data_IF_428155729400
#
_entry.id   IF_428155729400
#
_cell.length_a   1.000
_cell.length_b   1.000
_cell.length_c   1.000
_cell.angle_alpha   90.00
_cell.angle_beta   90.00
_cell.angle_gamma   90.00
#
_symmetry.space_group_name_H-M   'P 1'
#
loop_
_entity.id
_entity.type
_entity.pdbx_description
1 polymer ?
#
# COMPACT_ATOMS: atom_id res chain seq x y z
N UNK A 1 9.58 1.50 5.55
CA UNK A 1 8.07 1.45 4.82
C UNK A 1 7.78 2.62 3.92
N UNK A 2 7.01 2.42 3.22
CA UNK A 2 5.84 4.01 2.39
C UNK A 2 4.65 3.71 2.68
N UNK A 3 3.92 4.06 3.43
CA UNK A 3 2.68 4.27 3.46
C UNK A 3 1.63 5.23 2.76
N UNK A 4 0.84 4.77 1.61
CA UNK A 4 0.26 5.47 0.68
C UNK A 4 -1.11 5.20 1.63
N UNK A 5 -1.56 6.55 1.89
CA UNK A 5 -2.98 6.81 2.37
C UNK A 5 -3.05 6.81 3.70
N UNK A 6 -2.34 7.06 4.68
CA UNK A 6 -2.33 6.70 5.93
C UNK A 6 -4.05 7.26 7.01
N UNK A 7 -5.02 8.27 6.11
CA UNK A 7 -5.57 9.11 6.91
C UNK A 7 -5.11 9.85 8.23
N UNK A 8 -5.93 9.40 9.21
CA UNK A 8 -5.70 9.89 10.69
C UNK A 8 -4.16 8.74 11.39
N UNK A 9 -3.92 7.93 10.67
CA UNK A 9 -2.52 7.46 11.26
C UNK A 9 -3.22 5.96 12.14
N UNK A 10 -3.63 5.39 11.95
CA UNK A 10 -4.15 4.38 12.50
C UNK A 10 -3.27 3.13 11.95
N UNK A 11 -2.99 2.57 11.13
CA UNK A 11 -1.71 2.17 10.38
C UNK A 11 -0.60 2.37 10.43
N UNK A 12 -0.17 3.88 10.82
CA UNK A 12 1.10 4.17 10.60
C UNK A 12 1.73 4.29 12.40
N UNK A 13 0.46 4.27 12.94
CA UNK A 13 0.97 3.75 14.49
C UNK A 13 1.63 1.95 14.82
N UNK A 14 0.61 1.36 14.33
CA UNK A 14 0.54 -0.21 14.35
C UNK A 14 2.24 -0.23 13.61
N UNK A 15 2.67 0.00 12.32
CA UNK A 15 3.51 0.01 11.70
C UNK A 15 4.66 0.75 12.84
N UNK A 16 4.99 1.64 13.48
CA UNK A 16 5.76 2.04 14.13
C UNK A 16 5.95 1.64 15.76
N UNK A 17 4.96 1.18 15.87
CA UNK A 17 5.18 0.37 17.21
C UNK A 17 5.46 -0.89 16.98
N UNK A 18 5.30 -2.00 16.27
CA UNK A 18 5.99 -2.93 15.12
C UNK A 18 6.80 -2.90 15.17
N UNK A 19 7.77 -1.81 15.13
CA UNK A 19 9.55 -2.22 15.03
C UNK A 19 9.54 -1.31 13.17
N UNK A 20 8.89 -1.20 12.52
CA UNK A 20 8.92 -0.02 11.49
C UNK A 20 10.32 0.78 11.68
N UNK A 21 11.72 0.47 10.80
CA UNK A 21 12.63 1.87 11.36
C UNK A 21 12.42 3.43 11.19
N UNK A 22 11.65 3.36 10.23
CA UNK A 22 10.75 4.74 9.46
C UNK A 22 10.22 4.24 8.45
N UNK A 23 9.21 5.22 8.58
CA UNK A 23 7.71 5.26 7.69
C UNK A 23 7.60 6.52 7.01
N UNK A 24 7.34 6.51 5.96
CA UNK A 24 7.25 7.49 4.87
C UNK A 24 5.43 7.57 4.66
N UNK A 25 4.95 8.09 5.08
CA UNK A 25 3.04 8.56 5.45
C UNK A 25 3.10 9.52 3.94
N UNK A 26 2.56 8.90 2.85
CA UNK A 26 2.10 10.35 1.91
C UNK A 26 0.71 10.02 2.15
N UNK A 27 0.21 11.45 2.12
CA UNK A 27 -1.34 12.07 2.61
C UNK A 27 -1.73 13.10 1.66
N UNK A 28 -3.28 13.14 0.90
CA UNK A 28 -3.35 14.34 0.15
C UNK A 28 -3.88 14.90 1.06
N UNK A 29 -5.26 14.32 1.97
CA UNK A 29 -5.99 15.08 2.94
C UNK A 29 -5.28 15.89 4.08
N UNK A 30 -5.71 17.38 3.75
CA UNK A 30 -4.92 18.04 4.73
C UNK A 30 -5.48 17.92 6.26
N UNK A 31 -6.80 17.53 6.07
CA UNK A 31 -7.52 17.57 7.41
C UNK A 31 -6.55 16.12 8.58
N UNK A 32 -6.17 15.43 7.57
CA UNK A 32 -5.57 14.56 8.55
C UNK A 32 -4.29 14.88 9.15
N UNK A 33 -3.17 15.90 8.44
CA UNK A 33 -2.00 16.12 9.18
C UNK A 33 -1.84 16.21 10.38
N UNK A 34 -2.79 17.08 10.74
CA UNK A 34 -2.93 17.13 12.53
C UNK A 34 -2.18 15.64 13.04
N UNK A 35 -3.45 15.02 12.82
CA UNK A 35 -3.26 13.65 13.76
C UNK A 35 -2.14 12.68 13.21
N UNK A 36 -1.20 13.08 12.18
CA UNK A 36 -0.01 12.50 11.72
C UNK A 36 0.72 13.42 12.28
N UNK A 37 1.33 14.63 12.86
CA UNK A 37 2.34 15.63 13.37
C UNK A 37 1.90 15.06 14.67
N UNK A 38 1.09 14.35 15.30
CA UNK A 38 0.97 13.83 17.01
C UNK A 38 1.87 12.92 16.51
N UNK A 39 1.18 12.16 15.37
CA UNK A 39 2.08 10.79 15.55
C UNK A 39 3.13 10.70 15.46
N UNK A 40 3.97 11.46 14.46
CA UNK A 40 5.25 11.96 14.35
C UNK A 40 6.29 12.60 15.54
N UNK A 41 5.26 13.38 16.64
CA UNK A 41 5.67 14.11 17.25
C UNK A 41 5.67 12.92 18.70
N UNK A 42 5.35 11.64 18.94
CA UNK A 42 5.37 10.96 19.35
C UNK A 42 6.91 9.19 18.97
N UNK A 43 7.09 9.46 18.16
CA UNK A 43 7.95 9.00 17.15
C UNK A 43 9.03 9.44 16.66
N UNK A 44 10.29 10.35 16.91
CA UNK A 44 10.82 11.45 16.45
C UNK A 44 11.91 10.38 15.66
N UNK A 45 12.21 10.99 14.71
CA UNK A 45 13.14 11.05 13.86
C UNK A 45 12.25 9.72 12.57
N UNK A 46 11.23 8.75 12.92
CA UNK A 46 10.68 7.96 12.88
C UNK A 46 9.42 7.90 11.60
N UNK A 47 9.10 8.83 11.35
CA UNK A 47 7.73 9.18 10.69
C UNK A 47 7.97 10.52 10.05
N UNK A 48 8.48 10.37 8.44
CA UNK A 48 7.87 11.52 7.79
C UNK A 48 6.55 11.67 6.71
N UNK A 49 5.97 12.33 7.06
CA UNK A 49 4.77 12.87 6.21
C UNK A 49 5.13 13.55 4.84
N UNK A 50 4.56 13.08 3.74
CA UNK A 50 4.76 13.99 2.65
C UNK A 50 2.97 14.44 2.15
N UNK A 51 3.08 15.62 2.22
CA UNK A 51 1.50 16.11 1.75
C UNK A 51 1.66 16.55 0.42
N UNK A 52 0.71 15.43 -0.51
CA UNK A 52 0.72 15.06 -1.71
C UNK A 52 0.09 14.15 -2.30
N UNK A 53 -0.34 14.13 -3.79
CA UNK A 53 -1.04 13.08 -4.49
C UNK A 53 -0.24 11.75 -4.59
N UNK A 54 -0.15 10.74 -4.06
CA UNK A 54 0.49 9.08 -4.03
C UNK A 54 0.56 8.82 -5.97
N UNK A 55 -0.01 9.55 -6.66
CA UNK A 55 -0.15 9.02 -8.27
C UNK A 55 0.70 10.16 -9.05
N UNK A 56 1.18 11.01 -8.05
CA UNK A 56 2.46 12.22 -8.75
C UNK A 56 4.31 11.76 -8.21
N UNK A 57 3.56 10.87 -6.99
CA UNK A 57 4.90 10.88 -6.35
C UNK A 57 5.78 9.90 -6.77
N UNK A 58 7.39 10.50 -6.64
CA UNK A 58 8.28 9.36 -7.32
C UNK A 58 8.63 8.17 -6.06
N UNK A 59 8.12 7.72 -6.02
CA UNK A 59 8.56 6.22 -5.30
C UNK A 59 9.52 5.88 -5.32
N UNK A 60 10.45 5.74 -6.23
CA UNK A 60 11.80 5.07 -6.44
C UNK A 60 12.76 6.28 -6.02
N UNK A 61 12.36 7.53 -5.93
CA UNK A 61 13.70 8.84 -5.80
C UNK A 61 13.22 8.59 -4.25
N UNK A 62 11.94 7.85 -3.19
CA UNK A 62 12.15 8.18 -1.96
C UNK A 62 12.48 6.52 -1.14
N UNK A 63 12.64 6.15 -2.02
CA UNK A 63 13.15 4.05 -1.81
C UNK A 63 14.64 4.80 -1.44
N UNK A 64 15.33 5.58 -2.57
CA UNK A 64 16.82 6.02 -3.03
C UNK A 64 17.27 6.73 -1.40
N UNK A 65 16.68 7.49 -1.27
CA UNK A 65 16.61 8.24 0.33
C UNK A 65 16.71 7.47 1.82
N UNK A 66 16.24 6.44 1.48
CA UNK A 66 16.21 5.42 2.84
C UNK A 66 17.29 4.93 3.05
N UNK A 67 17.17 4.95 4.44
CA UNK A 67 18.79 4.33 4.48
C UNK A 67 19.03 2.61 4.21
N UNK A 68 19.27 2.47 3.02
CA UNK A 68 20.03 1.04 2.66
C UNK A 68 19.09 0.32 3.14
N UNK A 69 17.88 -0.19 3.51
CA UNK A 69 16.77 -0.76 3.82
C UNK A 69 16.15 -1.71 3.12
N UNK A 70 15.37 -2.52 3.15
CA UNK A 70 13.86 -3.20 2.47
C UNK A 70 12.86 -2.08 2.49
N UNK A 71 12.91 -1.92 1.63
CA UNK A 71 11.66 -0.77 1.45
C UNK A 71 10.38 -1.67 1.00
N UNK A 72 9.33 -1.28 2.19
CA UNK A 72 7.77 -2.22 1.83
C UNK A 72 7.00 -0.87 1.64
N UNK A 73 6.27 -1.36 0.64
CA UNK A 73 4.84 -0.54 0.38
C UNK A 73 3.37 -0.88 0.77
N UNK A 74 3.25 -0.20 1.73
CA UNK A 74 1.75 -0.18 2.45
C UNK A 74 0.61 0.50 2.27
N UNK A 75 -0.73 0.13 2.09
CA UNK A 75 -1.76 0.67 1.61
C UNK A 75 -2.85 0.38 1.96
N UNK A 76 -3.78 1.44 2.57
CA UNK A 76 -5.44 1.36 2.19
C UNK A 76 -6.05 2.40 2.14
N UNK A 77 -5.69 1.81 0.66
CA UNK A 77 -6.31 3.54 -0.66
C UNK A 77 -7.52 3.01 -0.84
N UNK A 78 -8.54 4.41 -1.18
CA UNK A 78 -9.83 4.17 -2.00
C UNK A 78 -9.51 3.86 -3.12
N UNK A 79 -10.68 2.99 -3.61
CA UNK A 79 -11.18 1.84 -4.37
C UNK A 79 -10.45 2.54 -5.66
N UNK A 80 -10.69 3.63 -5.90
CA UNK A 80 -10.67 3.98 -7.21
C UNK A 80 -9.58 4.38 -7.71
N UNK A 81 -8.15 4.45 -6.83
CA UNK A 81 -6.95 4.69 -7.49
C UNK A 81 -6.23 3.61 -7.15
N UNK A 82 -6.44 2.40 -6.07
CA UNK A 82 -5.87 1.60 -5.64
C UNK A 82 -5.04 0.57 -7.17
N UNK A 83 -6.66 0.32 -8.06
CA UNK A 83 -5.84 -0.60 -9.51
C UNK A 83 -4.56 0.14 -10.31
N UNK A 84 -4.70 1.71 -10.34
CA UNK A 84 -3.65 2.56 -11.17
C UNK A 84 -2.38 2.36 -10.60
N UNK A 85 -2.16 2.53 -9.37
CA UNK A 85 -1.42 2.49 -8.39
C UNK A 85 -0.50 1.20 -8.08
N UNK A 86 -1.42 0.32 -8.26
CA UNK A 86 -0.67 -1.45 -8.13
C UNK A 86 -0.39 -1.23 -9.59
N UNK A 87 -0.80 -0.87 -10.63
CA UNK A 87 -0.34 -1.06 -12.39
C UNK A 87 1.30 -0.02 -12.22
N UNK A 88 1.24 1.25 -11.74
CA UNK A 88 2.52 1.82 -11.35
C UNK A 88 3.64 1.24 -10.81
N UNK A 89 3.29 0.60 -9.83
CA UNK A 89 4.57 0.00 -8.81
C UNK A 89 4.84 -1.83 -9.76
N UNK A 90 4.00 -2.32 -10.37
CA UNK A 90 3.98 -3.95 -10.98
C UNK A 90 5.16 -3.27 -12.52
N UNK A 91 5.01 -2.05 -13.12
CA UNK A 91 5.45 -1.82 -14.53
C UNK A 91 6.51 -0.66 -14.20
N UNK A 92 7.16 -0.54 -13.48
CA UNK A 92 8.55 -0.20 -13.08
C UNK A 92 9.47 -0.63 -14.48
N UNK A 93 10.39 0.31 -14.63
CA UNK A 93 11.10 -0.47 -15.75
C UNK A 93 12.39 -1.49 -15.13
N UNK A 94 12.69 -1.21 -14.21
CA UNK A 94 13.56 -2.04 -14.05
C UNK A 94 12.80 -3.06 -12.80
N UNK A 95 13.67 -4.59 -12.88
CA UNK A 95 13.01 -5.60 -11.77
C UNK A 95 14.58 -6.35 -11.82
N UNK A 96 14.44 -6.68 -10.39
CA UNK A 96 13.13 -6.44 -9.12
C UNK A 96 13.32 -4.99 -9.03
N UNK A 97 12.10 -4.75 -8.65
CA UNK A 97 11.65 -3.33 -8.03
C UNK A 97 12.75 -2.93 -7.03
N UNK A 98 12.31 -1.61 -6.57
CA UNK A 98 12.84 -0.78 -5.90
C UNK A 98 12.74 -1.46 -4.34
N UNK A 99 11.34 -1.67 -4.00
CA UNK A 99 10.60 -2.47 -2.33
C UNK A 99 10.83 -3.91 -3.08
N UNK A 100 10.93 -4.70 -1.71
CA UNK A 100 10.59 -6.04 -1.43
C UNK A 100 9.53 -6.48 -1.41
N UNK A 101 8.74 -5.71 -0.76
CA UNK A 101 7.22 -6.41 -1.14
C UNK A 101 6.04 -5.09 -0.85
N UNK A 102 4.62 -5.41 -1.12
CA UNK A 102 3.55 -4.60 -1.19
C UNK A 102 2.24 -5.44 0.23
N UNK A 103 1.69 -5.14 0.57
CA UNK A 103 0.59 -4.92 1.16
C UNK A 103 -0.51 -4.16 1.33
N UNK A 104 -1.23 -4.63 0.46
CA UNK A 104 -2.09 -3.54 -0.20
C UNK A 104 -3.80 -3.95 0.10
N UNK A 105 -4.75 -3.29 0.08
CA UNK A 105 -5.82 -3.38 0.49
C UNK A 105 -7.05 -3.04 -0.79
N UNK A 106 -7.95 -3.75 -0.79
CA UNK A 106 -8.41 -4.00 -2.13
C UNK A 106 -9.97 -4.26 -1.81
N UNK A 107 -11.11 -3.77 -2.84
CA UNK A 107 -12.40 -4.19 -2.69
C UNK A 107 -12.37 -6.32 -3.11
N UNK A 108 -12.80 -6.69 -2.38
CA UNK A 108 -12.57 -8.55 -2.48
C UNK A 108 -12.43 -9.22 -3.99
N UNK A 109 -12.91 -8.72 -4.70
CA UNK A 109 -13.63 -8.91 -5.71
C UNK A 109 -11.91 -8.27 -6.76
N UNK A 110 -11.58 -7.24 -6.97
CA UNK A 110 -10.33 -6.93 -7.30
C UNK A 110 -9.10 -7.54 -6.43
N UNK A 111 -8.74 -8.16 -5.28
CA UNK A 111 -8.13 -8.87 -4.72
C UNK A 111 -7.75 -9.99 -5.58
N UNK A 112 -9.22 -11.01 -5.73
CA UNK A 112 -9.39 -11.74 -6.59
C UNK A 112 -9.37 -11.91 -7.94
N UNK A 113 -8.72 -10.55 -8.36
CA UNK A 113 -8.41 -10.99 -9.52
C UNK A 113 -7.10 -10.48 -9.99
N UNK A 114 -6.67 -10.20 -8.45
CA UNK A 114 -5.35 -10.11 -8.84
C UNK A 114 -4.13 -11.22 -8.37
N UNK A 115 -5.18 -12.18 -7.50
CA UNK A 115 -3.95 -13.60 -7.79
C UNK A 115 -5.01 -14.60 -8.34
N UNK A 116 -5.49 -14.22 -9.13
CA UNK A 116 -6.26 -14.82 -10.19
C UNK A 116 -5.41 -16.13 -10.75
N UNK A 117 -5.62 -17.01 -10.85
CA UNK A 117 -4.71 -18.37 -11.87
C UNK A 117 -5.23 -18.42 -12.99
N UNK A 118 -4.19 -18.68 -14.46
CA UNK A 118 -5.36 -19.37 -15.47
C UNK A 118 -6.56 -20.18 -14.92
N UNK A 119 -7.52 -20.18 -16.38
CA UNK A 119 -8.77 -20.98 -15.90
C UNK A 119 -9.98 -20.49 -14.63
N UNK A 120 -9.25 -19.29 -14.06
CA UNK A 120 -10.63 -19.61 -13.33
C UNK A 120 -11.41 -17.68 -14.10
N UNK A 121 -12.51 -17.39 -13.41
CA UNK A 121 -13.73 -16.78 -13.84
C UNK A 121 -12.90 -15.39 -13.41
N UNK A 122 -12.26 -15.39 -12.43
CA UNK A 122 -11.12 -13.95 -12.01
C UNK A 122 -10.51 -13.21 -13.10
N UNK A 123 -9.76 -14.09 -13.60
CA UNK A 123 -8.46 -14.34 -13.91
C UNK A 123 -8.92 -12.85 -15.81
N UNK A 124 -7.79 -12.29 -15.60
CA UNK A 124 -7.91 -11.74 -16.90
C UNK A 124 -6.31 -10.28 -16.84
N UNK A 125 -6.57 -9.18 -16.87
CA UNK A 125 -5.49 -8.22 -17.55
C UNK A 125 -4.32 -8.42 -15.82
N UNK A 126 -5.05 -8.07 -14.50
CA UNK A 126 -4.23 -7.86 -13.46
C UNK A 126 -4.00 -8.91 -12.98
N UNK A 127 -4.39 -10.18 -12.85
CA UNK A 127 -3.93 -11.38 -12.96
C UNK A 127 -2.86 -12.05 -13.74
N UNK A 128 -2.67 -11.66 -14.88
CA UNK A 128 -1.91 -11.85 -16.10
C UNK A 128 -0.48 -11.34 -15.47
N UNK A 129 -0.84 -9.10 -15.29
CA UNK A 129 -0.03 -8.88 -14.94
C UNK A 129 0.76 -8.87 -13.31
N UNK A 130 0.33 -9.30 -12.20
CA UNK A 130 0.86 -9.46 -10.98
C UNK A 130 1.45 -11.10 -11.01
N UNK A 131 0.34 -11.85 -11.75
CA UNK A 131 1.24 -13.57 -11.77
C UNK A 131 2.74 -13.29 -12.54
N UNK A 132 2.84 -12.59 -13.02
CA UNK A 132 3.94 -12.34 -13.97
C UNK A 132 5.22 -12.10 -13.46
N UNK A 133 4.89 -10.64 -12.29
CA UNK A 133 5.94 -9.79 -11.99
C UNK A 133 6.15 -10.38 -10.44
N UNK A 134 5.28 -10.94 -9.63
CA UNK A 134 5.13 -10.81 -8.16
C UNK A 134 4.34 -12.86 -7.72
N UNK A 135 4.81 -13.27 -6.43
CA UNK A 135 4.22 -14.07 -5.99
C UNK A 135 3.17 -13.03 -5.00
N UNK A 136 1.51 -13.38 -5.98
CA UNK A 136 0.54 -12.43 -4.73
C UNK A 136 -0.46 -13.50 -4.20
N UNK A 137 -0.49 -13.24 -2.91
CA UNK A 137 -2.07 -14.08 -2.44
C UNK A 137 -2.74 -13.05 -1.16
N UNK A 138 -3.73 -13.64 -1.38
CA UNK A 138 -4.50 -13.06 -0.30
C UNK A 138 -4.32 -13.21 1.18
N UNK A 139 -4.18 -12.44 2.01
CA UNK A 139 -3.87 -12.54 2.89
C UNK A 139 -4.75 -12.87 4.38
N UNK A 140 -5.72 -11.85 4.20
CA UNK A 140 -7.18 -12.04 4.91
C UNK A 140 -8.24 -10.95 4.02
N UNK A 141 -9.46 -11.56 4.91
CA UNK A 141 -10.77 -10.48 4.41
C UNK A 141 -10.89 -9.51 5.75
N UNK A 142 -11.26 -8.14 4.91
CA UNK A 142 -11.71 -7.27 6.19
C UNK A 142 -12.93 -6.70 6.44
N UNK A 143 -13.86 -7.26 7.24
CA UNK A 143 -15.39 -7.19 6.89
C UNK A 143 -15.63 -5.26 7.18
N UNK A 144 -16.93 -5.20 6.30
CA UNK A 144 -17.34 -3.66 6.06
C UNK A 144 -17.68 -3.10 7.76
N UNK A 145 -17.80 -3.43 8.63
CA UNK A 145 -18.05 -2.95 10.06
C UNK A 145 -16.68 -2.42 10.79
N UNK A 146 -15.15 -2.56 10.14
CA UNK A 146 -14.49 -2.28 10.60
C UNK A 146 -13.56 -0.85 9.89
N UNK A 147 -14.27 0.09 8.98
CA UNK A 147 -14.46 1.36 8.85
C UNK A 147 -15.34 2.34 9.07
N UNK A 148 -15.17 3.30 8.52
CA UNK A 148 -16.18 4.43 8.98
C UNK A 148 -15.86 5.65 8.25
N UNK A 149 -16.60 5.65 7.47
CA UNK A 149 -18.26 5.04 6.88
C UNK A 149 -17.77 3.40 6.66
N UNK A 150 -18.85 2.08 7.06
CA UNK A 150 -18.67 1.13 6.37
C UNK A 150 -19.33 1.02 4.53
N UNK A 151 -17.64 0.50 4.24
CA UNK A 151 -18.17 0.43 2.63
C UNK A 151 -19.53 -0.73 2.25
N UNK A 152 -19.80 -0.70 0.73
CA UNK A 152 -21.16 -1.86 0.93
C UNK A 152 -20.46 -3.15 0.37
N UNK A 153 -19.22 -3.46 0.23
CA UNK A 153 -18.48 -4.72 -0.19
C UNK A 153 -17.15 -5.13 0.69
N UNK A 154 -17.13 -6.04 1.03
CA UNK A 154 -16.14 -6.98 1.73
C UNK A 154 -14.64 -6.04 1.47
N UNK A 155 -13.42 -5.79 1.84
CA UNK A 155 -12.67 -5.35 1.42
C UNK A 155 -11.14 -6.80 1.65
N UNK A 156 -9.76 -6.83 0.99
CA UNK A 156 -9.54 -7.71 0.82
C UNK A 156 -7.71 -7.41 1.37
N UNK A 157 -6.91 -7.95 2.18
CA UNK A 157 -5.60 -7.29 2.12
C UNK A 157 -4.79 -8.43 1.05
N UNK A 158 -4.02 -7.92 0.15
CA UNK A 158 -3.09 -8.79 -0.77
C UNK A 158 -1.64 -8.46 -0.29
N UNK A 159 -1.24 -9.76 -0.13
CA UNK A 159 0.47 -9.45 -0.54
C UNK A 159 0.72 -9.93 -1.77
N UNK A 160 2.04 -8.98 -1.79
CA UNK A 160 2.37 -8.99 -3.09
C UNK A 160 4.45 -9.47 -2.83
N UNK A 161 5.16 -10.41 -3.20
CA UNK A 161 6.44 -10.28 -3.46
C UNK A 161 6.84 -10.11 -4.51
N UNK A 162 7.89 -9.35 -5.19
CA UNK A 162 8.25 -9.20 -6.33
C UNK A 162 9.46 -10.76 -6.57
N UNK A 163 8.97 -11.61 -8.03
CA UNK A 163 10.01 -12.53 -8.44
C UNK A 163 11.31 -12.25 -8.85
#
# INVERSE_FOLDING_TARGET
VIEVWPGPGGLTRALLSNGARRVVAIERDERCLAALAEVSAHYPGRLEVISGDALKTDFAALASEADHGPVRIVANLPYNIGTELLVRWLTVPNWPPYYASMTLMFQREVAQRIVAAPDSDAYGRLGVLAGWRTQARIAFDVPPQAFTPPPKVTSSVVHLEPR
#
